data_IF_684653255143
#
_entry.id   IF_684653255143
#
_cell.length_a   1.000
_cell.length_b   1.000
_cell.length_c   1.000
_cell.angle_alpha   90.00
_cell.angle_beta   90.00
_cell.angle_gamma   90.00
#
_symmetry.space_group_name_H-M   'P 1'
#
loop_
_entity.id
_entity.type
_entity.pdbx_description
1 polymer ?
#
# COMPACT_ATOMS: atom_id res chain seq x y z
N UNK A 1 13.92 -14.22 69.36
CA UNK A 1 12.31 -15.30 69.91
C UNK A 1 11.35 -14.96 69.00
N UNK A 2 10.64 -14.87 68.50
CA UNK A 2 8.89 -14.59 68.23
C UNK A 2 8.55 -13.46 68.32
N UNK A 3 7.40 -13.03 67.22
CA UNK A 3 6.87 -14.01 66.11
C UNK A 3 6.41 -12.92 65.16
N UNK A 4 6.10 -12.96 63.78
CA UNK A 4 5.86 -12.52 63.12
C UNK A 4 4.47 -12.41 62.78
N UNK A 5 3.40 -11.65 62.71
CA UNK A 5 2.14 -11.85 62.31
C UNK A 5 1.76 -11.43 61.28
N UNK A 6 1.43 -12.94 60.67
CA UNK A 6 0.79 -13.07 59.44
C UNK A 6 -0.81 -12.86 59.21
N UNK A 7 -1.39 -11.57 58.89
CA UNK A 7 -2.34 -11.34 58.69
C UNK A 7 -3.04 -11.81 57.19
N UNK A 8 -3.65 -13.06 56.72
CA UNK A 8 -3.72 -13.10 55.97
C UNK A 8 -5.40 -12.89 55.16
N UNK A 9 -5.55 -12.35 54.69
CA UNK A 9 -6.42 -11.47 53.44
C UNK A 9 -7.11 -11.85 52.60
N UNK A 10 -8.13 -13.26 52.71
CA UNK A 10 -8.79 -14.13 51.73
C UNK A 10 -9.70 -12.63 50.90
N UNK A 11 -8.52 -12.27 49.77
CA UNK A 11 -10.01 -11.44 48.45
C UNK A 11 -10.57 -12.93 47.76
N UNK A 12 -11.76 -12.97 47.36
CA UNK A 12 -12.53 -13.76 46.94
C UNK A 12 -12.83 -13.46 45.60
N UNK A 13 -12.44 -14.53 44.57
CA UNK A 13 -12.29 -14.45 43.45
C UNK A 13 -13.43 -14.58 42.95
N UNK A 14 -13.72 -13.79 42.08
CA UNK A 14 -15.42 -13.61 41.42
C UNK A 14 -14.58 -14.27 39.66
N UNK A 15 -15.07 -14.91 39.28
CA UNK A 15 -14.89 -15.38 38.29
C UNK A 15 -16.31 -14.98 37.40
N UNK A 16 -16.30 -13.73 36.49
CA UNK A 16 -16.71 -12.81 35.88
C UNK A 16 -16.75 -13.95 34.24
N UNK A 17 -17.33 -14.81 34.31
CA UNK A 17 -17.77 -15.26 32.85
C UNK A 17 -18.41 -14.37 32.28
N UNK A 18 -17.26 -13.41 31.18
CA UNK A 18 -18.10 -12.91 30.19
C UNK A 18 -17.62 -13.98 28.41
N UNK A 19 -19.37 -13.95 28.75
CA UNK A 19 -19.45 -15.11 27.32
C UNK A 19 -18.41 -14.93 26.16
N UNK A 20 -18.22 -15.18 25.53
CA UNK A 20 -17.47 -15.39 24.26
C UNK A 20 -18.83 -15.30 23.60
N UNK A 21 -19.55 -14.30 23.19
CA UNK A 21 -20.05 -13.73 21.74
C UNK A 21 -19.21 -13.60 21.02
N UNK A 22 -18.65 -14.34 20.39
CA UNK A 22 -17.88 -14.97 19.24
C UNK A 22 -19.17 -14.29 17.75
N UNK A 23 -19.81 -13.07 17.42
CA UNK A 23 -20.38 -12.90 16.22
C UNK A 23 -19.70 -12.89 15.64
N UNK A 24 -20.29 -14.17 14.67
CA UNK A 24 -19.32 -13.75 13.28
C UNK A 24 -19.73 -12.99 12.77
N UNK A 25 -18.94 -12.23 12.22
CA UNK A 25 -19.12 -10.83 11.56
C UNK A 25 -19.65 -11.26 10.21
N UNK A 26 -20.45 -10.37 9.29
CA UNK A 26 -20.81 -11.44 7.88
C UNK A 26 -19.41 -11.38 6.96
N UNK A 27 -19.33 -13.18 6.70
CA UNK A 27 -18.20 -13.85 6.04
C UNK A 27 -18.33 -13.20 4.66
N UNK A 28 -16.83 -11.72 4.53
CA UNK A 28 -17.20 -10.95 3.66
C UNK A 28 -16.53 -12.52 2.74
N UNK A 29 -17.62 -12.51 1.36
CA UNK A 29 -17.64 -13.26 0.46
C UNK A 29 -16.88 -12.20 -0.55
N UNK A 30 -15.63 -12.89 -1.16
CA UNK A 30 -14.80 -12.48 -1.91
C UNK A 30 -15.27 -12.24 -3.15
N UNK A 31 -15.48 -10.75 -3.46
CA UNK A 31 -16.36 -10.04 -4.80
C UNK A 31 -15.93 -11.03 -6.13
N UNK A 32 -16.77 -11.64 -6.52
CA UNK A 32 -16.30 -12.28 -8.13
C UNK A 32 -16.11 -10.97 -8.97
N UNK A 33 -14.98 -10.54 -9.18
CA UNK A 33 -15.05 -9.37 -10.12
C UNK A 33 -13.29 -9.03 -10.29
N UNK A 34 -12.42 -9.38 -9.57
CA UNK A 34 -10.93 -9.08 -9.94
C UNK A 34 -10.22 -10.59 -10.40
N UNK A 35 -10.65 -10.59 -11.58
CA UNK A 35 -9.49 -11.33 -12.11
C UNK A 35 -8.17 -10.46 -12.34
N UNK A 36 -7.54 -10.69 -11.70
CA UNK A 36 -6.24 -10.42 -11.34
C UNK A 36 -5.65 -10.66 -13.00
N UNK A 37 -5.72 -10.03 -14.25
CA UNK A 37 -5.02 -10.09 -15.55
C UNK A 37 -3.56 -10.14 -14.72
N UNK A 38 -2.70 -10.91 -14.49
CA UNK A 38 -1.38 -11.10 -14.15
C UNK A 38 -1.24 -9.67 -15.33
N UNK A 39 -0.76 -8.46 -14.36
CA UNK A 39 -0.01 -7.31 -14.80
C UNK A 39 1.51 -7.39 -15.31
N UNK A 40 1.76 -8.21 -15.85
CA UNK A 40 3.18 -8.89 -16.82
C UNK A 40 3.53 -7.60 -16.98
N UNK A 41 4.24 -6.52 -16.50
CA UNK A 41 4.88 -5.60 -16.69
C UNK A 41 5.86 -5.76 -18.12
N UNK A 42 6.59 -4.96 -18.42
CA UNK A 42 6.74 -4.89 -19.87
C UNK A 42 8.20 -6.11 -19.96
N UNK A 43 8.48 -6.50 -18.53
CA UNK A 43 9.52 -7.64 -18.58
C UNK A 43 9.83 -8.27 -19.36
N UNK A 44 8.72 -9.09 -20.04
CA UNK A 44 8.56 -10.07 -21.07
C UNK A 44 9.33 -9.14 -22.58
N UNK A 45 9.07 -8.35 -22.81
CA UNK A 45 9.39 -7.57 -24.21
C UNK A 45 11.40 -6.97 -24.24
N UNK A 46 11.78 -6.71 -22.69
CA UNK A 46 12.82 -6.60 -22.73
C UNK A 46 13.88 -7.44 -23.18
N UNK A 47 13.79 -8.67 -23.55
CA UNK A 47 14.71 -9.39 -24.02
C UNK A 47 15.89 -9.60 -22.74
N UNK A 48 15.73 -9.60 -21.63
CA UNK A 48 17.12 -9.06 -20.53
C UNK A 48 17.30 -10.78 -20.42
N UNK A 49 18.73 -10.31 -20.65
CA UNK A 49 19.43 -11.52 -19.72
C UNK A 49 19.19 -12.40 -18.78
N UNK A 50 19.56 -13.77 -18.65
CA UNK A 50 19.93 -13.89 -17.23
C UNK A 50 20.61 -13.20 -16.24
N UNK A 51 22.17 -12.71 -16.27
CA UNK A 51 22.37 -11.98 -15.78
C UNK A 51 22.06 -10.77 -15.38
N UNK A 52 21.16 -10.07 -16.33
CA UNK A 52 20.36 -8.83 -16.08
C UNK A 52 18.91 -9.27 -14.93
N UNK A 53 18.39 -10.16 -15.56
CA UNK A 53 17.43 -11.06 -14.30
C UNK A 53 17.94 -10.97 -12.80
N UNK A 54 19.13 -11.41 -12.54
CA UNK A 54 19.35 -12.00 -11.03
C UNK A 54 19.59 -10.42 -10.58
N UNK A 55 20.46 -9.55 -11.35
CA UNK A 55 20.75 -7.70 -10.92
C UNK A 55 19.45 -7.30 -10.40
N UNK A 56 18.32 -7.65 -11.75
CA UNK A 56 17.33 -6.50 -11.72
C UNK A 56 16.07 -7.12 -10.16
N UNK A 57 16.33 -8.76 -9.81
CA UNK A 57 15.76 -9.37 -8.60
C UNK A 57 16.64 -8.54 -7.47
N UNK A 58 18.14 -8.66 -7.25
CA UNK A 58 19.20 -8.26 -6.16
C UNK A 58 18.59 -6.56 -5.86
N UNK A 59 18.51 -6.04 -6.95
CA UNK A 59 17.74 -4.54 -7.09
C UNK A 59 16.56 -4.16 -6.43
N UNK A 60 15.43 -5.20 -6.46
CA UNK A 60 13.94 -5.13 -5.92
C UNK A 60 14.06 -5.25 -4.80
N UNK A 61 14.95 -6.51 -4.27
CA UNK A 61 15.25 -6.89 -3.00
C UNK A 61 15.91 -5.97 -2.11
N UNK A 62 17.04 -5.60 -2.41
CA UNK A 62 17.02 -4.74 -1.47
C UNK A 62 16.72 -3.55 -1.48
N UNK A 63 15.77 -3.11 -2.34
CA UNK A 63 14.85 -1.38 -1.84
C UNK A 63 13.46 -1.88 -1.67
N UNK A 64 12.91 -3.51 -1.09
CA UNK A 64 12.03 -4.10 -1.06
C UNK A 64 11.21 -3.24 -0.05
N UNK A 65 12.18 -2.93 1.13
CA UNK A 65 11.62 -2.76 3.06
C UNK A 65 11.55 -1.51 2.62
N UNK A 66 12.22 -0.54 1.98
CA UNK A 66 12.13 0.76 2.14
C UNK A 66 11.22 1.45 1.27
N UNK A 67 10.49 0.81 0.09
CA UNK A 67 9.62 1.25 -0.75
C UNK A 67 8.39 1.07 0.14
N UNK A 68 8.01 -0.61 0.68
CA UNK A 68 7.09 -0.66 1.50
C UNK A 68 6.74 0.07 2.61
N UNK A 69 7.76 0.35 3.02
CA UNK A 69 7.86 1.71 4.01
C UNK A 69 7.19 3.03 4.11
N UNK A 70 7.60 3.24 2.66
CA UNK A 70 7.32 5.01 2.16
C UNK A 70 5.78 4.40 1.45
N UNK A 71 5.23 3.60 0.88
CA UNK A 71 4.26 3.45 0.69
C UNK A 71 3.09 3.54 1.83
N UNK A 72 3.55 2.74 2.87
CA UNK A 72 2.68 2.58 4.39
C UNK A 72 2.46 4.04 4.86
N UNK A 73 3.90 4.91 4.99
CA UNK A 73 3.75 6.26 5.22
C UNK A 73 2.72 7.25 4.19
N UNK A 74 2.22 6.95 3.09
CA UNK A 74 1.93 7.45 2.35
C UNK A 74 0.12 7.26 3.08
N UNK A 75 0.07 6.07 3.03
CA UNK A 75 -1.46 5.41 3.29
C UNK A 75 -1.77 5.98 4.37
N UNK A 76 -0.74 6.24 5.30
CA UNK A 76 -1.23 6.30 6.75
C UNK A 76 -1.37 8.09 6.64
N UNK A 77 -0.08 9.13 6.55
CA UNK A 77 -0.89 10.30 6.30
C UNK A 77 -2.43 10.52 5.85
N UNK A 78 -2.66 9.77 4.82
CA UNK A 78 -3.78 10.19 3.80
C UNK A 78 -4.70 10.00 4.93
N UNK A 79 -4.75 8.74 5.22
CA UNK A 79 -5.62 8.60 6.49
C UNK A 79 -6.03 9.37 7.28
N UNK A 80 -5.18 9.61 7.98
CA UNK A 80 -4.92 10.81 9.07
C UNK A 80 -5.38 12.43 7.97
N UNK A 81 -5.12 12.94 7.13
CA UNK A 81 -5.60 14.39 6.34
C UNK A 81 -6.99 13.78 6.09
N UNK A 82 -7.86 12.54 6.24
CA UNK A 82 -9.45 12.41 5.92
C UNK A 82 -10.31 12.21 7.33
N UNK A 83 -9.40 11.66 7.67
CA UNK A 83 -9.89 11.91 9.63
C UNK A 83 -9.76 12.95 10.18
N UNK A 84 -9.10 13.91 9.84
CA UNK A 84 -9.08 15.58 10.30
C UNK A 84 -10.84 16.33 9.66
N UNK A 85 -10.37 15.73 8.64
CA UNK A 85 -11.14 16.31 7.34
C UNK A 85 -12.72 16.12 8.32
N UNK A 86 -12.91 14.84 8.52
CA UNK A 86 -14.11 14.10 8.67
C UNK A 86 -14.33 14.59 10.18
N UNK A 87 -13.70 14.72 11.12
CA UNK A 87 -13.58 15.08 12.52
C UNK A 87 -13.97 16.72 12.90
N UNK A 88 -13.14 17.67 12.39
CA UNK A 88 -13.69 19.06 12.43
C UNK A 88 -12.83 19.49 11.20
N UNK A 89 -14.21 19.69 10.51
CA UNK A 89 -13.68 20.58 8.80
C UNK A 89 -12.91 21.91 9.05
N UNK A 90 -13.45 22.76 10.68
CA UNK A 90 -13.20 24.35 10.83
C UNK A 90 -11.57 24.27 11.41
N UNK A 91 -11.05 23.09 12.09
CA UNK A 91 -9.97 23.21 12.50
C UNK A 91 -9.04 22.93 11.13
N UNK A 92 -8.73 24.45 10.51
CA UNK A 92 -7.71 24.71 9.24
C UNK A 92 -6.37 24.15 9.60
N UNK A 93 -6.20 24.64 10.99
CA UNK A 93 -4.97 24.32 11.43
C UNK A 93 -4.26 23.02 11.44
N UNK A 94 -4.94 22.17 11.92
CA UNK A 94 -5.12 20.64 12.03
C UNK A 94 -4.61 20.07 10.26
N UNK A 95 -5.85 20.39 9.71
CA UNK A 95 -6.09 19.88 8.21
C UNK A 95 -4.67 20.83 7.44
N UNK A 96 -4.29 21.63 7.66
CA UNK A 96 -2.85 21.99 6.82
C UNK A 96 -1.77 21.03 7.23
N UNK A 97 -1.73 21.03 8.73
CA UNK A 97 -0.51 19.82 9.15
C UNK A 97 -0.51 18.66 8.84
N UNK A 98 -2.03 18.40 8.56
CA UNK A 98 -1.99 16.74 8.08
C UNK A 98 -1.72 16.94 6.53
N UNK A 99 -1.86 17.45 5.75
CA UNK A 99 -1.96 17.89 4.07
C UNK A 99 -0.45 17.58 3.65
N UNK A 100 0.42 19.27 4.44
CA UNK A 100 1.71 19.14 5.01
C UNK A 100 2.30 17.58 5.50
N UNK A 101 2.19 17.13 6.01
CA UNK A 101 2.77 15.27 6.62
C UNK A 101 2.25 14.18 5.02
N UNK A 102 1.40 14.71 4.38
CA UNK A 102 0.92 13.88 3.50
C UNK A 102 1.84 14.39 2.19
N UNK A 103 2.01 15.50 1.47
CA UNK A 103 2.73 16.23 1.08
C UNK A 103 4.58 15.36 0.61
N UNK A 104 4.70 15.31 2.44
CA UNK A 104 6.12 14.79 2.32
C UNK A 104 6.28 13.89 2.18
N UNK A 105 5.17 12.81 2.34
CA UNK A 105 5.58 11.57 2.62
C UNK A 105 5.53 10.98 1.14
N UNK A 106 4.61 11.83 -0.07
CA UNK A 106 4.40 11.47 -1.41
C UNK A 106 5.77 11.68 -1.89
N UNK A 107 6.46 12.98 -1.56
CA UNK A 107 8.02 13.13 -1.30
C UNK A 107 8.95 12.10 -1.46
N UNK A 108 8.67 11.61 -0.36
CA UNK A 108 9.81 10.91 -0.14
C UNK A 108 9.53 9.51 -0.97
N UNK A 109 8.22 9.08 -1.20
CA UNK A 109 7.76 7.53 -2.00
C UNK A 109 8.51 8.09 -3.29
N UNK A 110 8.57 9.01 -3.74
CA UNK A 110 8.87 9.65 -5.50
C UNK A 110 9.81 9.56 -5.57
N UNK A 111 10.94 10.40 -4.46
CA UNK A 111 12.07 9.46 -4.48
C UNK A 111 12.70 8.62 -4.59
N UNK A 112 12.31 7.76 -3.74
CA UNK A 112 12.75 6.32 -3.42
C UNK A 112 12.82 5.66 -4.79
N UNK A 113 11.10 5.97 -5.58
CA UNK A 113 11.11 5.15 -6.88
C UNK A 113 11.86 5.64 -7.92
N UNK A 114 12.44 7.24 -8.12
CA UNK A 114 13.19 7.34 -9.00
C UNK A 114 14.97 6.91 -8.59
N UNK A 115 15.21 6.72 -7.34
CA UNK A 115 16.44 6.08 -7.14
C UNK A 115 16.41 4.91 -7.28
N UNK A 116 15.11 3.81 -6.94
CA UNK A 116 14.96 2.53 -7.81
C UNK A 116 15.37 2.39 -9.46
N UNK A 117 14.57 3.67 -9.66
CA UNK A 117 14.20 3.52 -11.21
C UNK A 117 15.91 3.68 -11.74
N UNK A 118 16.65 4.79 -10.93
CA UNK A 118 18.18 4.54 -12.00
C UNK A 118 18.58 3.37 -11.72
N UNK A 119 18.99 2.49 -10.63
CA UNK A 119 19.65 1.35 -10.55
C UNK A 119 19.13 0.27 -11.45
N UNK A 120 17.85 0.45 -11.64
CA UNK A 120 17.22 -0.42 -12.50
C UNK A 120 17.54 -0.20 -14.29
N UNK A 121 17.82 1.28 -14.51
CA UNK A 121 18.68 1.81 -15.87
C UNK A 121 20.14 1.77 -15.88
N UNK A 122 20.51 1.22 -15.43
CA UNK A 122 22.00 0.95 -15.15
C UNK A 122 22.77 -0.06 -15.40
N UNK A 123 21.15 -1.25 -15.17
CA UNK A 123 21.81 -2.87 -15.39
C UNK A 123 21.13 -2.79 -17.52
N UNK A 124 20.35 -1.88 -17.61
CA UNK A 124 19.57 -1.86 -19.13
C UNK A 124 20.15 -1.60 -20.40
N UNK A 125 20.38 -1.63 -21.41
CA UNK A 125 20.75 -1.53 -22.20
C UNK A 125 20.37 -0.07 -23.15
N UNK A 126 20.92 0.55 -23.91
CA UNK A 126 20.33 1.87 -24.14
C UNK A 126 19.19 1.50 -25.11
N UNK A 127 18.70 0.65 -25.87
CA UNK A 127 17.49 -0.09 -26.80
C UNK A 127 16.71 -0.52 -25.56
N UNK A 128 17.18 -1.26 -25.01
CA UNK A 128 16.34 -1.94 -24.09
C UNK A 128 15.16 -0.75 -22.94
N UNK A 129 16.12 0.30 -22.82
CA UNK A 129 15.43 1.35 -21.84
C UNK A 129 14.49 2.52 -22.69
N UNK A 130 14.80 2.42 -23.80
CA UNK A 130 13.62 3.19 -24.88
C UNK A 130 12.54 2.36 -25.12
N UNK A 131 12.74 0.61 -25.11
CA UNK A 131 11.66 0.03 -24.89
C UNK A 131 10.41 0.26 -23.77
N UNK A 132 11.62 0.50 -22.48
CA UNK A 132 10.66 0.44 -21.08
C UNK A 132 10.08 1.88 -20.41
N UNK A 133 10.39 2.98 -21.66
CA UNK A 133 9.95 4.15 -21.65
C UNK A 133 8.65 4.68 -22.01
N UNK A 134 8.81 3.94 -23.79
CA UNK A 134 7.62 3.78 -24.21
C UNK A 134 6.51 2.65 -23.58
N UNK A 135 6.41 1.88 -23.02
CA UNK A 135 5.90 0.86 -22.38
C UNK A 135 5.41 1.35 -21.12
N UNK A 136 6.38 2.75 -20.24
CA UNK A 136 5.43 3.67 -19.60
C UNK A 136 4.63 4.54 -19.90
N UNK A 137 4.60 4.98 -20.99
CA UNK A 137 4.14 6.35 -21.37
C UNK A 137 2.49 5.44 -22.36
N UNK A 138 2.51 4.37 -22.51
CA UNK A 138 1.56 3.46 -22.97
C UNK A 138 0.71 3.52 -21.51
N UNK A 139 1.10 2.77 -20.62
CA UNK A 139 0.37 2.82 -19.34
C UNK A 139 -0.54 3.53 -19.07
N UNK A 140 0.24 4.91 -18.78
CA UNK A 140 0.02 6.29 -18.38
C UNK A 140 -1.01 6.90 -19.00
N UNK A 141 -0.76 6.33 -20.79
CA UNK A 141 -1.99 6.80 -21.44
C UNK A 141 -3.11 5.55 -21.37
N UNK A 142 -2.99 5.03 -21.30
CA UNK A 142 -4.58 3.40 -21.07
C UNK A 142 -4.81 4.02 -19.39
N UNK A 143 -4.25 4.46 -18.14
CA UNK A 143 -4.72 4.85 -17.31
C UNK A 143 -5.54 6.32 -17.31
N UNK A 144 -5.13 6.88 -18.17
CA UNK A 144 -5.92 8.52 -17.76
C UNK A 144 -6.92 8.10 -18.71
N UNK A 145 -7.10 6.59 -19.60
CA UNK A 145 -8.65 6.97 -20.48
C UNK A 145 -9.76 6.09 -20.20
N UNK A 146 -9.37 5.75 -18.83
CA UNK A 146 -10.46 4.89 -17.83
C UNK A 146 -11.05 3.76 -18.29
N UNK A 147 -11.96 3.27 -17.53
CA UNK A 147 -12.57 1.74 -18.61
C UNK A 147 -13.65 2.45 -18.86
N UNK A 148 -13.32 1.93 -20.50
CA UNK A 148 -14.42 2.52 -21.71
C UNK A 148 -15.57 1.41 -20.73
N UNK A 149 -16.46 1.91 -20.58
CA UNK A 149 -18.15 1.48 -19.97
C UNK A 149 -18.50 0.59 -21.72
N UNK A 150 -18.36 -0.29 -21.54
CA UNK A 150 -18.95 -1.20 -22.83
C UNK A 150 -20.02 -1.86 -21.64
N UNK A 151 -20.91 -1.13 -21.81
CA UNK A 151 -22.26 -1.97 -22.35
C UNK A 151 -23.59 -0.84 -23.01
N UNK A 152 -23.60 -0.28 -24.04
CA UNK A 152 -24.95 -0.02 -24.63
C UNK A 152 -25.37 -0.80 -24.37
N UNK A 153 -25.99 -0.36 -23.25
CA UNK A 153 -27.67 -0.77 -22.88
C UNK A 153 -28.94 -0.72 -24.27
N UNK A 154 -29.32 -1.53 -25.11
CA UNK A 154 -29.94 -1.36 -26.58
C UNK A 154 -31.32 -0.66 -25.88
N UNK A 155 -31.92 0.43 -26.33
CA UNK A 155 -33.21 1.00 -25.61
C UNK A 155 -34.02 -0.09 -26.25
N UNK A 156 -34.66 -0.94 -25.52
CA UNK A 156 -35.81 -1.36 -25.82
C UNK A 156 -37.12 -0.39 -25.85
N UNK A 157 -38.05 -0.99 -27.10
CA UNK A 157 -39.28 0.26 -27.31
C UNK A 157 -40.21 0.52 -26.48
#
# INVERSE_FOLDING_TARGET
>A
MRTILLTALFLASATGLFAQNADQGPTVQPSPGFQTTERRGPMPELNLTEDQKAKLKEIREAGKDSLQSAIEQVRTAQEALRSALLANPENTADIQTKATTLGNAESALTVQRALQQAKINEVLTPAQRTILDTSRKERQQRGRRGPRNQEQVPNQE
#
